data_IF_504514088846
#
_entry.id   IF_504514088846
#
_cell.length_a   1.000
_cell.length_b   1.000
_cell.length_c   1.000
_cell.angle_alpha   90.00
_cell.angle_beta   90.00
_cell.angle_gamma   90.00
#
_symmetry.space_group_name_H-M   'P 1'
#
loop_
_entity.id
_entity.type
_entity.pdbx_description
1 polymer ?
#
# COMPACT_ATOMS: atom_id res chain seq x y z
N UNK A 1 -18.77 7.55 -19.43
CA UNK A 1 -18.50 6.77 -18.33
C UNK A 1 -18.59 7.08 -16.67
N UNK A 2 -19.56 6.38 -16.00
CA UNK A 2 -19.93 6.38 -14.81
C UNK A 2 -19.05 5.92 -14.11
N UNK A 3 -19.12 6.85 -12.56
CA UNK A 3 -17.24 6.13 -12.00
C UNK A 3 -18.64 5.67 -10.72
N UNK A 4 -17.88 4.70 -10.35
CA UNK A 4 -18.13 3.80 -9.02
C UNK A 4 -17.29 3.70 -7.99
N UNK A 5 -18.17 4.85 -7.14
CA UNK A 5 -17.44 5.31 -5.68
C UNK A 5 -17.29 3.45 -4.87
N UNK A 6 -18.04 3.09 -4.56
CA UNK A 6 -17.91 1.89 -4.20
C UNK A 6 -17.28 0.48 -4.38
N UNK A 7 -17.10 0.46 -6.07
CA UNK A 7 -16.05 0.00 -6.63
C UNK A 7 -14.62 0.27 -6.62
N UNK A 8 -14.28 1.49 -6.12
CA UNK A 8 -13.16 2.38 -6.27
C UNK A 8 -12.97 2.22 -4.26
N UNK A 9 -13.96 2.27 -3.71
CA UNK A 9 -13.64 1.93 -1.55
C UNK A 9 -13.13 0.75 -1.98
N UNK A 10 -13.81 -0.41 -2.27
CA UNK A 10 -13.91 -2.08 -2.14
C UNK A 10 -12.36 -2.16 -2.45
N UNK A 11 -11.79 -1.51 -3.85
CA UNK A 11 -10.33 -1.88 -4.23
C UNK A 11 -9.41 -1.06 -3.57
N UNK A 12 -9.66 -0.09 -2.76
CA UNK A 12 -9.06 0.28 -1.52
C UNK A 12 -8.80 -0.78 -0.78
N UNK A 13 -9.96 -0.93 -0.15
CA UNK A 13 -9.86 -1.82 1.29
C UNK A 13 -8.87 -3.36 1.01
N UNK A 14 -9.00 -4.17 -0.31
CA UNK A 14 -8.88 -4.93 -0.73
C UNK A 14 -6.70 -4.72 -1.20
N UNK A 15 -6.50 -3.19 -1.94
CA UNK A 15 -5.20 -2.73 -1.91
C UNK A 15 -4.64 -2.86 -0.29
N UNK A 16 -5.33 -1.83 0.95
CA UNK A 16 -5.18 -2.24 2.01
C UNK A 16 -4.39 -3.19 3.04
N UNK A 17 -6.00 -4.23 2.38
CA UNK A 17 -5.96 -6.07 3.15
C UNK A 17 -4.51 -6.54 2.31
N UNK A 18 -4.03 -6.17 1.61
CA UNK A 18 -2.98 -6.90 0.78
C UNK A 18 -1.95 -6.18 1.32
N UNK A 19 -1.60 -4.93 1.43
CA UNK A 19 0.15 -4.19 2.14
C UNK A 19 -0.02 -4.66 3.21
N UNK A 20 -1.18 -4.99 4.25
CA UNK A 20 -1.19 -5.62 5.46
C UNK A 20 -0.06 -6.73 5.37
N UNK A 21 -1.33 -8.14 4.50
CA UNK A 21 -0.62 -8.97 4.33
C UNK A 21 1.35 -9.62 3.91
N UNK A 22 1.20 -8.23 3.22
CA UNK A 22 2.76 -8.22 2.62
C UNK A 22 3.87 -7.57 3.48
N UNK A 23 3.62 -6.64 4.27
CA UNK A 23 4.42 -5.75 5.19
C UNK A 23 4.83 -7.09 6.68
N UNK A 24 3.57 -7.96 6.58
CA UNK A 24 4.18 -9.04 7.35
C UNK A 24 4.71 -10.01 7.00
N UNK A 25 4.67 -10.42 5.87
CA UNK A 25 5.68 -11.37 5.06
C UNK A 25 6.98 -11.00 5.28
N UNK A 26 6.90 -9.35 4.86
CA UNK A 26 8.48 -8.59 4.67
C UNK A 26 9.41 -8.75 5.81
N UNK A 27 8.12 -8.56 6.65
CA UNK A 27 8.93 -8.53 8.44
C UNK A 27 9.63 -10.00 8.57
N UNK A 28 9.17 -11.42 8.05
CA UNK A 28 8.81 -12.18 8.28
C UNK A 28 10.31 -12.89 7.74
N UNK A 29 10.57 -12.21 6.36
CA UNK A 29 11.46 -12.52 5.46
C UNK A 29 12.70 -11.72 5.95
N UNK A 30 12.57 -10.42 6.08
CA UNK A 30 13.70 -9.88 6.92
C UNK A 30 14.46 -10.37 8.12
N UNK A 31 13.73 -11.10 9.07
CA UNK A 31 13.95 -11.97 10.06
C UNK A 31 14.90 -13.15 9.80
N UNK A 32 14.16 -13.86 9.14
CA UNK A 32 14.79 -15.15 8.04
C UNK A 32 16.27 -14.76 7.51
N UNK A 33 16.02 -13.45 6.79
CA UNK A 33 17.36 -12.86 6.38
C UNK A 33 18.76 -12.80 7.14
N UNK A 34 18.46 -12.24 8.34
CA UNK A 34 18.60 -11.58 8.98
C UNK A 34 19.86 -12.93 10.05
N UNK A 35 18.93 -14.43 9.94
CA UNK A 35 19.28 -15.35 10.49
C UNK A 35 20.40 -16.17 9.58
N UNK A 36 20.77 -16.04 8.60
CA UNK A 36 22.06 -16.66 7.91
C UNK A 36 22.84 -15.80 7.42
N UNK A 37 22.89 -14.54 7.82
CA UNK A 37 24.50 -14.14 7.77
C UNK A 37 26.14 -14.66 8.86
N UNK A 38 25.13 -15.08 9.87
CA UNK A 38 26.30 -15.57 10.86
C UNK A 38 26.72 -16.86 10.48
N UNK A 39 26.20 -17.45 9.33
CA UNK A 39 26.50 -18.73 8.77
C UNK A 39 28.37 -18.82 7.99
N UNK A 40 28.24 -17.71 7.45
CA UNK A 40 29.23 -17.91 6.38
C UNK A 40 30.96 -18.05 6.90
N UNK A 41 31.04 -18.20 8.67
CA UNK A 41 32.44 -17.85 9.28
C UNK A 41 33.07 -16.87 8.95
N UNK A 42 34.46 -16.43 9.76
CA UNK A 42 35.58 -15.44 9.82
C UNK A 42 36.54 -15.46 9.19
N UNK A 43 36.49 -16.63 7.93
CA UNK A 43 38.10 -16.97 7.42
C UNK A 43 37.63 -15.99 6.02
N UNK A 44 38.80 -15.94 5.43
CA UNK A 44 38.70 -14.78 4.28
C UNK A 44 37.74 -15.28 3.28
N UNK A 45 37.28 -16.65 2.97
CA UNK A 45 36.03 -16.42 2.14
C UNK A 45 34.78 -16.62 2.61
N UNK A 46 34.60 -16.32 4.15
CA UNK A 46 33.57 -15.92 4.76
C UNK A 46 32.84 -14.85 4.94
N UNK A 47 34.21 -13.58 4.70
CA UNK A 47 34.22 -12.33 5.05
C UNK A 47 33.78 -12.11 3.78
N UNK A 48 34.05 -12.88 2.77
CA UNK A 48 33.34 -12.23 1.05
C UNK A 48 32.19 -12.71 1.13
N UNK A 49 31.81 -13.69 1.39
CA UNK A 49 30.41 -14.37 1.27
C UNK A 49 29.40 -13.54 2.03
N UNK A 50 30.05 -12.74 3.66
CA UNK A 50 29.39 -12.12 3.96
C UNK A 50 28.37 -10.91 3.67
N UNK A 51 29.74 -10.09 3.34
CA UNK A 51 29.99 -9.16 2.20
C UNK A 51 28.35 -8.82 1.15
N UNK A 52 28.75 -10.28 -0.07
CA UNK A 52 27.88 -10.22 -0.87
C UNK A 52 26.96 -10.58 -0.64
N UNK A 53 26.40 -11.00 0.23
CA UNK A 53 25.32 -11.64 1.44
C UNK A 53 24.57 -10.38 1.84
N UNK A 54 24.92 -9.44 2.35
CA UNK A 54 24.96 -8.50 3.06
C UNK A 54 23.89 -7.44 2.35
N UNK A 55 24.65 -6.93 1.02
CA UNK A 55 24.71 -5.95 -0.22
C UNK A 55 23.45 -6.85 -0.94
N UNK A 56 23.07 -8.30 -1.43
CA UNK A 56 21.96 -8.91 -2.13
C UNK A 56 20.83 -8.67 -0.87
N UNK A 57 20.87 -8.68 0.30
CA UNK A 57 20.12 -8.91 0.98
C UNK A 57 19.82 -7.47 1.21
N UNK A 58 20.13 -6.62 1.68
CA UNK A 58 19.65 -4.66 1.88
C UNK A 58 18.82 -4.36 0.54
N UNK A 59 19.94 -4.67 -1.17
CA UNK A 59 18.86 -4.39 -1.84
C UNK A 59 17.28 -4.97 -2.00
N UNK A 60 17.96 -6.41 -1.91
CA UNK A 60 16.08 -6.92 -2.27
C UNK A 60 14.97 -6.40 -0.86
N UNK A 61 15.94 -6.46 0.22
CA UNK A 61 14.78 -5.71 1.31
C UNK A 61 14.26 -4.30 1.02
N UNK A 62 15.45 -3.57 0.36
CA UNK A 62 14.71 -2.14 -0.21
C UNK A 62 13.75 -1.75 -0.95
N UNK A 63 13.69 -2.63 -1.93
CA UNK A 63 13.16 -3.05 -3.39
C UNK A 63 11.96 -3.70 -2.69
N UNK A 64 11.92 -4.35 -2.09
CA UNK A 64 10.25 -5.07 -1.26
C UNK A 64 9.52 -3.84 -0.14
N UNK A 65 10.51 -2.71 0.14
CA UNK A 65 9.94 -1.91 1.10
C UNK A 65 9.50 -0.74 0.24
N UNK A 66 9.72 -0.68 -0.79
CA UNK A 66 9.48 0.63 -1.83
C UNK A 66 8.25 0.07 -2.29
N UNK A 67 8.00 -0.93 -2.88
CA UNK A 67 6.92 -1.77 -3.48
C UNK A 67 5.82 -1.67 -2.85
N UNK A 68 5.99 -1.81 -1.00
CA UNK A 68 4.96 -1.88 0.15
C UNK A 68 4.30 -0.42 0.14
N UNK A 69 5.35 0.30 0.51
CA UNK A 69 5.03 1.99 0.28
C UNK A 69 3.82 2.26 -0.49
N UNK A 70 4.50 2.08 -1.97
CA UNK A 70 3.87 2.42 -3.21
C UNK A 70 2.47 1.49 -3.04
N UNK A 71 2.19 0.31 -3.07
CA UNK A 71 0.72 -0.17 -2.59
C UNK A 71 0.21 0.63 -1.93
N UNK A 72 0.93 0.88 -0.65
CA UNK A 72 -0.15 1.99 0.53
C UNK A 72 -0.29 3.54 0.03
N UNK A 73 0.51 3.87 -0.43
CA UNK A 73 -0.31 4.97 -1.26
C UNK A 73 -1.40 4.75 -2.57
N UNK A 74 -1.02 3.86 -3.50
CA UNK A 74 -2.04 3.88 -4.02
C UNK A 74 -3.68 3.30 -3.24
N UNK A 75 -3.64 2.39 -1.97
CA UNK A 75 -4.56 2.09 -1.75
C UNK A 75 -5.23 3.17 -1.18
N UNK A 76 -4.53 4.31 -0.45
CA UNK A 76 -4.69 5.51 -0.04
C UNK A 76 -5.24 6.62 -1.00
N UNK A 77 -4.58 6.72 -2.01
CA UNK A 77 -5.32 7.42 -3.19
C UNK A 77 -6.86 6.80 -3.36
N UNK A 78 -6.97 5.83 -3.74
CA UNK A 78 -8.18 5.08 -4.22
C UNK A 78 -9.24 5.44 -2.66
N UNK A 79 -9.05 5.52 -1.79
CA UNK A 79 -9.98 5.45 -0.64
C UNK A 79 -10.52 7.48 -0.57
N UNK A 80 -9.43 7.94 -0.99
CA UNK A 80 -9.67 9.57 -1.18
C UNK A 80 -10.38 10.17 -2.44
N UNK A 81 -10.02 9.09 -3.39
CA UNK A 81 -10.98 9.41 -4.63
C UNK A 81 -12.53 8.98 -4.24
N UNK A 82 -12.73 7.67 -3.56
CA UNK A 82 -14.28 7.33 -3.10
C UNK A 82 -14.71 8.03 -2.31
N UNK A 83 -14.32 8.72 -1.18
CA UNK A 83 -14.54 9.87 -0.29
C UNK A 83 -14.81 11.23 -1.15
N UNK A 84 -14.01 11.81 -2.07
CA UNK A 84 -14.23 12.96 -2.66
C UNK A 84 -15.54 12.58 -3.64
N UNK A 85 -16.03 11.51 -4.02
CA UNK A 85 -17.21 11.26 -4.99
C UNK A 85 -18.10 11.21 -4.02
N UNK A 86 -18.20 10.54 -3.02
CA UNK A 86 -19.52 10.48 -2.38
C UNK A 86 -19.69 12.01 -1.50
N UNK A 87 -18.76 12.94 -1.30
CA UNK A 87 -19.09 13.72 -0.72
C UNK A 87 -19.25 15.15 -1.65
N UNK A 88 -19.14 14.78 -3.15
CA UNK A 88 -19.50 15.67 -4.52
C UNK A 88 -20.89 15.07 -4.49
N UNK A 89 -21.53 14.00 -4.48
CA UNK A 89 -22.84 13.93 -4.66
C UNK A 89 -24.21 14.11 -3.90
N UNK A 90 -23.46 13.95 -2.40
CA UNK A 90 -24.09 14.35 -1.51
C UNK A 90 -24.59 16.32 -1.47
N UNK A 91 -23.40 16.68 -1.69
CA UNK A 91 -23.35 18.15 -2.43
C UNK A 91 -24.07 18.50 -3.26
N UNK A 92 -23.86 17.93 -4.55
CA UNK A 92 -25.34 18.15 -5.67
C UNK A 92 -26.55 17.70 -5.02
N UNK A 93 -26.96 16.90 -4.56
CA UNK A 93 -28.48 16.17 -3.83
C UNK A 93 -28.57 17.26 -3.16
N UNK A 94 -28.01 18.17 -2.23
CA UNK A 94 -28.26 19.12 -1.26
C UNK A 94 -28.83 20.82 -2.27
N UNK A 95 -28.00 20.86 -2.98
CA UNK A 95 -28.33 21.41 -4.23
C UNK A 95 -29.14 21.57 -4.79
N UNK A 96 -29.49 20.80 -5.66
CA UNK A 96 -30.97 20.07 -6.40
C UNK A 96 -32.33 20.23 -5.56
N UNK A 97 -32.02 19.63 -4.16
CA UNK A 97 -32.87 19.69 -3.14
C UNK A 97 -33.83 21.14 -2.78
N UNK A 98 -32.49 21.87 -2.98
CA UNK A 98 -33.15 23.39 -2.38
C UNK A 98 -33.15 24.14 -3.78
N UNK A 99 -32.92 23.76 -4.68
CA UNK A 99 -33.39 24.29 -5.60
C UNK A 99 -34.76 24.09 -5.95
N UNK A 100 -34.98 22.82 -6.25
CA UNK A 100 -36.56 22.28 -5.99
C UNK A 100 -37.73 22.64 -5.16
N UNK A 101 -36.89 22.80 -3.77
CA UNK A 101 -37.89 23.96 -2.50
C UNK A 101 -38.08 24.78 -3.20
N UNK A 102 -37.06 25.73 -3.96
CA UNK A 102 -37.11 27.30 -4.12
C UNK A 102 -38.33 27.51 -5.39
N UNK A 103 -38.36 25.86 -6.49
CA UNK A 103 -38.88 26.44 -7.69
C UNK A 103 -40.32 25.85 -7.56
N UNK A 104 -40.80 24.97 -6.57
CA UNK A 104 -41.81 24.46 -6.38
C UNK A 104 -42.80 24.55 -5.19
N UNK A 105 -42.50 25.45 -4.10
CA UNK A 105 -43.09 26.17 -3.02
C UNK A 105 -43.65 27.13 -3.19
#
# INVERSE_FOLDING_TARGET
>A
MQVDPGGIAAAADTMGSAAARFADQLSAFQARVAGIGPVFGEDETGSILGIAYDEASSFVLEVLTEALEEIGFASGDLSAMAQAHETNEAGNADLFSGILGRLGG
#
